data_IF_966180886170
#
_entry.id   IF_966180886170
#
_cell.length_a   1.000
_cell.length_b   1.000
_cell.length_c   1.000
_cell.angle_alpha   90.00
_cell.angle_beta   90.00
_cell.angle_gamma   90.00
#
_symmetry.space_group_name_H-M   'P 1'
#
loop_
_entity.id
_entity.type
_entity.pdbx_description
1 polymer ?
#
# COMPACT_ATOMS: atom_id res chain seq x y z
N UNK A 1 -15.97 7.80 20.00
CA UNK A 1 -16.82 6.52 19.25
C UNK A 1 -16.37 6.18 18.60
N UNK A 2 -15.20 4.60 19.00
CA UNK A 2 -14.87 3.64 17.92
C UNK A 2 -16.16 3.53 16.88
N UNK A 3 -15.71 3.55 15.29
CA UNK A 3 -16.33 3.00 14.69
C UNK A 3 -16.41 1.98 13.94
N UNK A 4 -16.64 0.89 14.47
CA UNK A 4 -16.20 -0.73 14.10
C UNK A 4 -16.58 -0.79 12.22
N UNK A 5 -16.85 -0.15 11.39
CA UNK A 5 -16.60 0.21 10.14
C UNK A 5 -15.28 0.87 9.43
N UNK A 6 -15.10 1.93 10.21
CA UNK A 6 -13.96 2.68 8.89
C UNK A 6 -12.55 1.87 9.02
N UNK A 7 -11.85 1.15 10.47
CA UNK A 7 -10.53 0.84 10.25
C UNK A 7 -10.48 -0.38 8.67
N UNK A 8 -11.68 -1.52 8.97
CA UNK A 8 -11.76 -2.42 8.07
C UNK A 8 -11.55 -1.49 7.02
N UNK A 9 -12.18 -0.59 6.73
CA UNK A 9 -12.64 0.35 5.14
C UNK A 9 -11.04 0.45 4.89
N UNK A 10 -10.76 0.98 5.88
CA UNK A 10 -9.23 2.25 5.63
C UNK A 10 -8.05 0.79 5.49
N UNK A 11 -8.23 -0.09 5.86
CA UNK A 11 -7.29 -1.47 5.45
C UNK A 11 -7.42 -2.04 4.02
N UNK A 12 -8.58 -1.66 3.47
CA UNK A 12 -9.30 -3.11 2.33
C UNK A 12 -8.81 -1.09 1.64
N UNK A 13 -8.57 -0.30 1.59
CA UNK A 13 -8.59 1.03 0.91
C UNK A 13 -6.80 1.12 1.05
N UNK A 14 -5.95 1.00 1.47
CA UNK A 14 -4.38 1.10 1.52
C UNK A 14 -4.20 -0.74 0.66
N UNK A 15 -4.59 -1.49 0.97
CA UNK A 15 -4.16 -2.54 0.60
C UNK A 15 -4.74 -2.69 -0.81
N UNK A 16 -5.74 -2.06 -1.31
CA UNK A 16 -6.20 -1.78 -3.16
C UNK A 16 -4.83 -0.84 -4.03
N UNK A 17 -4.74 -0.17 -2.74
CA UNK A 17 -3.76 0.75 -3.32
C UNK A 17 -2.15 0.30 -3.60
N UNK A 18 -1.83 -0.33 -1.93
CA UNK A 18 -0.41 -1.43 -2.57
C UNK A 18 -0.41 -2.27 -3.71
N UNK A 19 -1.92 -3.13 -4.26
CA UNK A 19 -2.02 -3.90 -5.15
C UNK A 19 -1.85 -2.72 -6.56
N UNK A 20 -2.26 -1.78 -6.85
CA UNK A 20 -2.01 -0.71 -7.78
C UNK A 20 -1.26 -0.43 -8.30
N UNK A 21 -0.01 -0.11 -6.88
CA UNK A 21 1.51 0.64 -7.00
C UNK A 21 2.42 -0.64 -7.45
N UNK A 22 1.71 -1.79 -6.86
CA UNK A 22 2.58 -2.86 -7.49
C UNK A 22 2.44 -3.57 -9.29
N UNK A 23 1.20 -3.65 -9.08
CA UNK A 23 0.55 -3.50 -10.80
C UNK A 23 1.52 -2.57 -11.97
N UNK A 24 1.94 -1.45 -10.58
CA UNK A 24 1.69 -0.51 -12.22
C UNK A 24 3.08 -0.83 -11.83
N UNK A 25 4.30 -1.24 -11.10
CA UNK A 25 5.35 -1.29 -10.63
C UNK A 25 6.13 -2.58 -11.93
N UNK A 26 4.81 -3.23 -11.77
CA UNK A 26 4.92 -4.94 -12.90
C UNK A 26 5.12 -4.20 -14.35
N UNK A 27 3.91 -3.49 -14.81
CA UNK A 27 4.12 -2.56 -15.94
C UNK A 27 4.81 -1.94 -16.13
N UNK A 28 5.52 -1.17 -15.57
CA UNK A 28 6.43 -0.48 -15.79
C UNK A 28 7.70 -1.19 -16.19
N UNK A 29 8.25 -2.52 -14.93
CA UNK A 29 9.47 -3.07 -15.50
C UNK A 29 9.33 -3.97 -17.03
N UNK A 30 7.98 -3.97 -17.09
CA UNK A 30 7.48 -4.96 -18.44
C UNK A 30 7.82 -3.92 -19.41
N UNK A 31 7.89 -2.66 -19.33
CA UNK A 31 7.68 -1.44 -20.84
C UNK A 31 9.23 -0.57 -20.65
N UNK A 32 10.20 -1.86 -19.65
CA UNK A 32 11.47 -1.23 -19.40
C UNK A 32 11.69 0.13 -18.79
N UNK A 33 11.37 0.30 -18.00
CA UNK A 33 11.12 1.84 -17.47
C UNK A 33 12.42 1.89 -16.25
N UNK A 34 12.67 3.26 -16.50
CA UNK A 34 14.23 3.15 -15.58
C UNK A 34 14.28 2.66 -14.08
N UNK A 35 14.71 1.88 -13.54
CA UNK A 35 14.87 1.29 -12.38
C UNK A 35 14.77 2.51 -11.15
N UNK A 36 14.90 3.72 -11.43
CA UNK A 36 14.66 4.39 -10.44
C UNK A 36 12.91 4.55 -9.84
N UNK A 37 12.25 4.22 -11.46
CA UNK A 37 10.65 4.20 -10.60
C UNK A 37 10.60 3.10 -9.80
N UNK A 38 11.08 1.73 -10.84
CA UNK A 38 10.72 0.79 -10.43
C UNK A 38 10.91 0.64 -8.73
N UNK A 39 12.22 1.07 -8.08
CA UNK A 39 12.73 1.65 -6.53
C UNK A 39 11.88 2.61 -6.26
N UNK A 40 10.74 3.63 -6.48
CA UNK A 40 10.07 4.39 -6.19
C UNK A 40 8.84 3.82 -5.77
N UNK A 41 8.27 2.92 -6.78
CA UNK A 41 6.89 2.15 -6.66
C UNK A 41 6.85 1.38 -6.04
N UNK A 42 8.23 0.90 -5.51
CA UNK A 42 8.59 -0.60 -4.80
C UNK A 42 8.32 0.05 -3.06
N UNK A 43 9.14 1.31 -2.68
CA UNK A 43 9.51 1.85 -1.67
C UNK A 43 7.60 2.45 -0.95
N UNK A 44 6.94 3.06 -2.35
CA UNK A 44 5.98 3.61 -1.77
C UNK A 44 5.24 2.40 -1.45
N UNK A 45 4.99 1.33 -2.25
CA UNK A 45 4.14 -0.08 -1.87
C UNK A 45 4.55 -0.63 -0.25
N UNK A 46 5.92 -0.38 0.32
CA UNK A 46 6.28 -0.87 1.44
C UNK A 46 5.77 0.03 2.37
N UNK A 47 5.89 1.54 2.13
CA UNK A 47 5.49 2.54 2.70
C UNK A 47 3.66 2.40 2.96
N UNK A 48 2.92 2.22 2.15
CA UNK A 48 1.30 1.42 2.07
C UNK A 48 1.27 0.40 3.44
N UNK A 49 2.15 -0.62 3.43
CA UNK A 49 1.99 -1.65 3.98
C UNK A 49 2.62 -1.48 5.39
N UNK A 50 3.21 -1.01 5.41
CA UNK A 50 3.78 -0.09 7.23
C UNK A 50 2.86 0.57 7.43
N UNK A 51 2.12 1.33 7.23
CA UNK A 51 0.65 1.96 7.37
C UNK A 51 -0.20 1.08 7.80
N UNK A 52 -0.47 -0.14 7.13
CA UNK A 52 -1.86 -0.72 7.75
C UNK A 52 -1.30 -1.58 8.70
N UNK A 53 0.19 -1.90 9.05
CA UNK A 53 0.66 -2.17 10.30
C UNK A 53 0.61 -1.75 11.66
N UNK A 54 0.50 -0.15 10.65
CA UNK A 54 0.71 0.67 12.43
C UNK A 54 -1.28 1.16 12.77
N UNK A 55 -2.02 0.84 11.63
CA UNK A 55 -3.38 0.89 11.66
C UNK A 55 -3.82 -0.17 12.66
N UNK A 56 -3.71 -1.67 12.22
CA UNK A 56 -3.92 -2.11 13.12
C UNK A 56 -3.91 -2.75 14.34
N UNK A 57 -2.19 -2.21 14.55
CA UNK A 57 -1.38 -2.19 15.77
C UNK A 57 -2.23 -0.99 16.77
N UNK A 58 -2.77 0.35 16.49
CA UNK A 58 -3.66 1.10 17.04
C UNK A 58 -4.52 0.85 17.22
N UNK A 59 -5.60 0.15 16.35
CA UNK A 59 -6.78 -0.95 16.84
C UNK A 59 -6.92 -2.13 17.43
N UNK A 60 -5.84 -2.13 17.55
CA UNK A 60 -5.80 -3.72 18.64
C UNK A 60 -5.09 -3.24 19.67
N UNK A 61 -5.43 -2.38 20.42
CA UNK A 61 -4.33 -1.74 21.35
C UNK A 61 -5.74 -0.86 22.32
#
# INVERSE_FOLDING_TARGET
>A
MEVPGTAREQIIALLSVALVLLLARFGAVQLGAPSVVARGLYTLAVGCLLGCVVVIALDNR
#
